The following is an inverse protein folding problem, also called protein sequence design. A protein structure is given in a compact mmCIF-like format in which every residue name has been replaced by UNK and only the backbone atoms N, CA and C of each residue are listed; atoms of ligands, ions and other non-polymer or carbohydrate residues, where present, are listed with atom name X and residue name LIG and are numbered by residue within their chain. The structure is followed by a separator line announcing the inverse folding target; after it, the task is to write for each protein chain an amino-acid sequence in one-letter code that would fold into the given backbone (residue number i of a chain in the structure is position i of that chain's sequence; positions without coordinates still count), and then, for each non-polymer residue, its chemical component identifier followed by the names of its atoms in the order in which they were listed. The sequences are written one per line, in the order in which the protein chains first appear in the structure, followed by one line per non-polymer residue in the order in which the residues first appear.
data_IF_545924718771
#
_entry.id   IF_545924718771
#
_cell.length_a   1.000
_cell.length_b   1.000
_cell.length_c   1.000
_cell.angle_alpha   90.00
_cell.angle_beta   90.00
_cell.angle_gamma   90.00
#
_symmetry.space_group_name_H-M   'P 1'
#
loop_
_entity.id
_entity.type
_entity.pdbx_description
1 polymer ?
#
# COMPACT_ATOMS: atom_id res chain seq x y z
N UNK A 1 -42.83 -61.59 58.38
CA UNK A 1 -43.44 -61.82 57.11
C UNK A 1 -43.11 -61.10 55.60
N UNK A 2 -42.51 -61.05 54.93
CA UNK A 2 -42.37 -60.61 53.87
C UNK A 2 -43.48 -60.31 53.83
N UNK A 3 -43.57 -59.04 52.64
CA UNK A 3 -44.37 -58.85 51.27
C UNK A 3 -43.49 -57.84 50.12
N UNK A 4 -43.10 -58.22 49.77
CA UNK A 4 -42.84 -56.99 48.81
C UNK A 4 -43.84 -57.32 47.22
N UNK A 5 -44.30 -55.70 46.92
CA UNK A 5 -44.66 -55.28 45.92
C UNK A 5 -44.26 -54.60 45.14
N UNK A 6 -44.14 -54.38 43.50
CA UNK A 6 -43.17 -54.44 42.91
C UNK A 6 -43.10 -52.61 41.89
N UNK A 7 -41.71 -52.67 41.65
CA UNK A 7 -40.95 -51.63 40.76
C UNK A 7 -42.21 -51.04 39.63
N UNK A 8 -42.53 -50.11 39.65
CA UNK A 8 -42.74 -49.06 38.09
C UNK A 8 -42.42 -48.31 38.27
N UNK A 9 -41.73 -47.71 36.82
CA UNK A 9 -40.80 -46.66 36.42
C UNK A 9 -41.15 -45.78 35.78
N UNK A 10 -40.87 -44.39 36.18
CA UNK A 10 -41.05 -43.00 35.89
C UNK A 10 -40.41 -41.81 36.07
N UNK A 11 -39.61 -41.52 35.23
CA UNK A 11 -38.58 -40.87 34.55
C UNK A 11 -38.76 -39.11 35.66
N UNK A 12 -37.66 -39.10 36.17
CA UNK A 12 -37.43 -37.30 36.21
C UNK A 12 -37.94 -36.76 35.32
N UNK A 13 -38.87 -35.49 35.34
CA UNK A 13 -38.39 -34.72 33.88
C UNK A 13 -36.93 -33.52 34.02
N UNK A 14 -36.70 -33.95 32.57
CA UNK A 14 -35.46 -33.34 32.11
C UNK A 14 -35.92 -32.51 32.15
N UNK A 15 -35.25 -31.22 32.75
CA UNK A 15 -35.45 -29.48 32.87
C UNK A 15 -33.89 -29.19 31.51
N UNK A 16 -34.43 -29.29 30.45
CA UNK A 16 -34.02 -28.39 29.68
C UNK A 16 -35.16 -26.88 29.27
N UNK A 17 -34.54 -26.25 30.33
CA UNK A 17 -34.93 -24.68 30.35
C UNK A 17 -33.64 -23.74 30.66
N UNK A 18 -32.60 -24.29 29.75
CA UNK A 18 -31.68 -22.97 28.86
C UNK A 18 -31.98 -22.50 27.42
N UNK A 19 -33.11 -21.62 27.24
CA UNK A 19 -33.00 -20.95 26.24
C UNK A 19 -31.95 -19.71 26.27
N UNK A 20 -30.75 -19.89 25.73
CA UNK A 20 -29.45 -19.40 25.52
C UNK A 20 -30.04 -18.07 24.89
N UNK A 21 -29.50 -16.78 24.96
CA UNK A 21 -29.80 -15.71 24.48
C UNK A 21 -29.30 -15.87 23.20
N UNK A 22 -29.84 -15.66 22.17
CA UNK A 22 -28.84 -15.36 20.68
C UNK A 22 -27.36 -14.95 20.66
N UNK A 23 -26.61 -16.05 20.44
CA UNK A 23 -24.97 -15.77 20.24
C UNK A 23 -24.62 -14.62 19.66
N UNK A 24 -24.02 -13.54 20.17
CA UNK A 24 -23.42 -12.21 19.53
C UNK A 24 -23.34 -12.30 18.43
N UNK A 25 -23.39 -11.95 16.89
CA UNK A 25 -22.96 -12.44 15.65
C UNK A 25 -21.72 -11.08 15.48
N UNK A 26 -20.58 -11.43 14.73
CA UNK A 26 -19.85 -10.29 14.36
C UNK A 26 -20.51 -10.05 13.67
N UNK A 27 -20.32 -8.32 13.28
CA UNK A 27 -20.58 -8.45 11.69
C UNK A 27 -19.25 -8.76 10.63
N UNK A 28 -19.82 -9.00 9.77
CA UNK A 28 -19.08 -9.46 8.17
C UNK A 28 -19.29 -8.57 7.49
N UNK A 29 -17.79 -8.23 6.88
CA UNK A 29 -18.07 -7.11 5.86
C UNK A 29 -17.11 -8.17 4.24
N UNK A 30 -18.40 -7.54 3.14
CA UNK A 30 -17.80 -8.66 2.25
C UNK A 30 -17.08 -7.79 1.54
N UNK A 31 -17.01 -8.01 0.60
CA UNK A 31 -15.32 -7.59 -0.37
C UNK A 31 -15.62 -6.64 -1.13
N UNK A 32 -17.22 -6.26 -1.64
CA UNK A 32 -18.19 -5.58 -2.55
C UNK A 32 -18.16 -4.26 -1.43
N UNK A 33 -18.33 -4.33 0.01
CA UNK A 33 -18.76 -3.37 1.25
C UNK A 33 -17.03 -2.91 1.32
N UNK A 34 -16.06 -3.32 1.39
CA UNK A 34 -14.81 -2.79 1.38
C UNK A 34 -13.94 -2.13 0.50
N UNK A 35 -14.63 -2.51 -1.17
CA UNK A 35 -14.33 -2.17 -1.89
C UNK A 35 -14.94 -0.55 -2.00
N UNK A 36 -16.56 -0.16 -2.02
CA UNK A 36 -17.16 0.38 -1.91
C UNK A 36 -16.63 2.11 -1.02
N UNK A 37 -16.30 1.11 0.27
CA UNK A 37 -15.67 2.02 1.29
C UNK A 37 -14.58 2.69 1.05
N UNK A 38 -13.76 1.68 0.41
CA UNK A 38 -12.31 2.12 0.00
C UNK A 38 -12.33 3.44 -0.83
N UNK A 39 -12.96 3.17 -1.86
CA UNK A 39 -13.30 4.46 -3.00
C UNK A 39 -13.71 5.41 -2.57
N UNK A 40 -14.56 5.39 -1.72
CA UNK A 40 -15.19 6.32 -1.00
C UNK A 40 -14.48 7.00 -0.34
N UNK A 41 -13.51 6.56 0.73
CA UNK A 41 -12.61 6.99 1.17
C UNK A 41 -11.14 7.59 0.73
N UNK A 42 -10.81 6.94 -0.40
CA UNK A 42 -10.12 7.83 -1.11
C UNK A 42 -10.51 9.18 -2.00
N UNK A 43 -11.35 8.66 -2.48
CA UNK A 43 -12.39 10.33 -3.25
C UNK A 43 -12.65 11.44 -2.12
N UNK A 44 -12.94 10.92 -0.91
CA UNK A 44 -12.65 11.83 0.06
C UNK A 44 -11.90 13.30 0.41
N UNK A 45 -12.26 14.19 0.47
CA UNK A 45 -11.46 15.37 0.73
C UNK A 45 -10.73 15.20 2.37
N UNK A 46 -9.59 16.02 2.61
CA UNK A 46 -8.95 15.96 3.85
C UNK A 46 -9.77 16.65 4.55
N UNK A 47 -10.41 15.76 5.38
CA UNK A 47 -11.34 16.31 6.91
C UNK A 47 -12.49 15.81 6.98
N UNK A 48 -12.88 15.17 5.44
CA UNK A 48 -13.98 14.41 5.42
C UNK A 48 -13.76 13.12 5.65
N UNK A 49 -12.61 12.47 5.82
CA UNK A 49 -12.36 10.98 6.00
C UNK A 49 -12.80 10.62 7.18
N UNK A 50 -13.03 11.21 7.92
CA UNK A 50 -13.23 10.84 9.44
C UNK A 50 -14.81 10.49 9.54
N UNK A 51 -15.30 11.69 8.94
CA UNK A 51 -16.92 11.46 8.76
C UNK A 51 -17.55 10.20 8.33
N UNK A 52 -16.83 9.90 6.85
CA UNK A 52 -17.26 8.52 6.66
C UNK A 52 -16.97 7.41 7.81
N UNK A 53 -15.96 7.39 8.22
CA UNK A 53 -15.54 6.37 9.14
C UNK A 53 -16.57 6.22 10.44
N UNK A 54 -16.97 7.13 11.21
CA UNK A 54 -17.73 7.39 12.16
C UNK A 54 -19.15 6.65 11.40
N UNK A 55 -19.39 7.23 10.27
CA UNK A 55 -20.90 7.01 9.92
C UNK A 55 -21.10 5.47 9.84
N UNK A 56 -19.83 4.86 9.09
CA UNK A 56 -19.76 3.57 8.73
C UNK A 56 -19.50 2.51 9.97
N UNK A 57 -18.96 3.41 11.25
CA UNK A 57 -18.22 2.76 12.82
C UNK A 57 -17.18 2.19 12.02
N UNK A 58 -16.40 2.63 11.38
CA UNK A 58 -15.17 1.69 11.22
C UNK A 58 -14.01 2.66 11.86
N UNK A 59 -12.60 1.54 11.80
CA UNK A 59 -11.25 2.39 12.22
C UNK A 59 -10.64 2.52 11.23
N UNK A 60 -9.54 3.28 11.37
CA UNK A 60 -8.55 3.49 10.27
C UNK A 60 -7.67 2.31 9.96
N UNK A 61 -7.91 1.59 10.72
CA UNK A 61 -7.01 0.50 11.08
C UNK A 61 -7.39 -0.26 9.92
N UNK A 62 -8.96 -0.40 9.53
CA UNK A 62 -9.60 -1.14 8.62
C UNK A 62 -9.44 -0.88 6.96
N UNK A 63 -9.39 0.41 6.80
CA UNK A 63 -9.10 0.96 5.97
C UNK A 63 -7.47 0.54 5.53
N UNK A 64 -6.64 0.98 6.09
CA UNK A 64 -5.71 0.68 5.88
C UNK A 64 -5.56 -1.04 5.34
N UNK A 65 -5.64 -1.95 6.43
CA UNK A 65 -6.03 -2.87 6.12
C UNK A 65 -6.45 -3.51 4.85
N UNK A 66 -7.61 -2.75 4.51
CA UNK A 66 -8.51 -3.56 3.17
C UNK A 66 -7.62 -3.01 2.05
N UNK A 67 -6.79 -1.38 1.96
CA UNK A 67 -6.22 -1.17 1.09
C UNK A 67 -5.10 -2.26 0.55
N UNK A 68 -4.43 -2.20 1.47
CA UNK A 68 -3.23 -3.18 1.90
C UNK A 68 -3.54 -4.85 1.32
N UNK A 69 -4.87 -5.31 1.66
CA UNK A 69 -5.17 -6.33 0.80
C UNK A 69 -5.73 -5.77 -0.84
N UNK A 70 -6.35 -4.86 -0.97
CA UNK A 70 -6.50 -4.53 -2.47
C UNK A 70 -5.20 -4.27 -3.59
N UNK A 71 -4.60 -3.66 -2.98
CA UNK A 71 -3.22 -3.94 -3.44
C UNK A 71 -2.35 -5.27 -3.62
N UNK A 72 -2.70 -6.16 -2.64
CA UNK A 72 -1.93 -7.40 -2.82
C UNK A 72 -3.07 -8.44 -3.43
N UNK A 73 -4.11 -8.13 -4.04
CA UNK A 73 -5.30 -8.54 -5.12
C UNK A 73 -6.03 -9.65 -3.71
N UNK A 74 -6.06 -9.91 -2.82
CA UNK A 74 -6.04 -10.95 -1.41
C UNK A 74 -7.95 -10.05 -0.74
N UNK A 75 -8.03 -8.96 -1.58
CA UNK A 75 -9.57 -8.10 -0.44
C UNK A 75 -10.46 -9.49 -1.39
N UNK A 76 -10.57 -9.92 -2.33
CA UNK A 76 -11.73 -10.46 -2.86
C UNK A 76 -11.50 -12.22 -2.88
N UNK A 77 -10.75 -12.50 -2.05
CA UNK A 77 -10.47 -13.86 -1.94
C UNK A 77 -10.99 -14.06 -0.48
N UNK A 78 -12.09 -14.65 -0.08
CA UNK A 78 -12.92 -15.25 0.91
C UNK A 78 -11.79 -16.16 1.67
N UNK A 79 -11.33 -15.42 2.98
CA UNK A 79 -10.36 -16.15 4.00
C UNK A 79 -11.09 -17.32 3.91
N UNK A 80 -10.36 -18.51 4.11
CA UNK A 80 -10.54 -19.80 4.40
C UNK A 80 -9.29 -19.89 5.78
N UNK A 81 -10.85 -19.98 6.70
CA UNK A 81 -10.60 -19.77 8.33
C UNK A 81 -9.64 -18.67 8.75
N UNK A 82 -10.44 -17.89 9.82
CA UNK A 82 -9.57 -16.83 10.79
C UNK A 82 -8.64 -17.10 11.49
N UNK A 83 -8.09 -18.12 11.72
CA UNK A 83 -7.05 -19.01 12.49
C UNK A 83 -5.60 -18.74 11.75
N UNK A 84 -5.96 -18.90 10.25
CA UNK A 84 -4.19 -18.97 9.66
C UNK A 84 -4.02 -17.89 9.80
N UNK A 85 -2.60 -18.01 9.74
CA UNK A 85 -1.29 -17.24 10.14
C UNK A 85 -0.98 -16.35 8.28
N UNK A 86 -1.18 -15.11 8.61
CA UNK A 86 -1.39 -13.99 7.30
C UNK A 86 0.24 -14.42 6.95
N UNK A 87 0.41 -15.54 6.08
CA UNK A 87 1.79 -15.18 5.23
C UNK A 87 1.81 -13.58 4.88
N UNK A 88 3.20 -13.17 4.83
CA UNK A 88 3.52 -12.05 4.64
C UNK A 88 3.41 -11.78 3.09
N UNK A 89 2.88 -10.78 2.11
CA UNK A 89 2.51 -10.83 0.85
C UNK A 89 4.27 -10.24 0.14
N UNK A 90 4.39 -11.66 -1.08
CA UNK A 90 5.18 -11.39 -1.93
C UNK A 90 5.03 -10.03 -2.52
N UNK A 91 6.22 -9.57 -2.69
CA UNK A 91 6.06 -7.92 -3.67
C UNK A 91 5.11 -8.77 -4.54
N UNK A 92 4.56 -7.70 -5.08
CA UNK A 92 3.49 -8.20 -5.93
C UNK A 92 4.48 -7.69 -7.51
N UNK A 93 4.43 -8.30 -8.87
CA UNK A 93 5.21 -7.97 -10.09
C UNK A 93 4.89 -6.83 -10.40
N UNK A 94 4.34 -5.83 -9.86
CA UNK A 94 3.94 -4.57 -10.00
C UNK A 94 4.96 -3.84 -9.62
N UNK A 95 5.32 -4.61 -8.03
CA UNK A 95 6.00 -3.51 -6.82
C UNK A 95 7.75 -3.53 -7.42
N UNK A 96 7.55 -4.93 -7.90
CA UNK A 96 9.26 -5.53 -8.71
C UNK A 96 9.76 -4.62 -9.75
N UNK A 97 8.10 -4.24 -10.82
CA UNK A 97 8.72 -3.45 -12.00
C UNK A 97 8.78 -2.09 -11.32
N UNK A 98 8.08 -1.63 -10.98
CA UNK A 98 7.93 -0.05 -9.84
C UNK A 98 9.71 0.27 -9.83
N UNK A 99 9.85 -0.82 -9.04
CA UNK A 99 11.51 -0.75 -8.54
C UNK A 99 12.40 -0.52 -9.60
N UNK A 100 12.30 -1.73 -10.30
CA UNK A 100 13.26 -1.33 -11.81
C UNK A 100 13.37 -0.61 -12.05
N UNK A 101 11.84 0.23 -12.57
CA UNK A 101 11.55 1.50 -13.53
C UNK A 101 12.17 2.67 -12.66
N UNK A 102 12.07 2.59 -11.14
CA UNK A 102 12.88 4.06 -10.39
C UNK A 102 14.79 3.37 -10.79
N UNK A 103 14.70 2.52 -10.76
CA UNK A 103 16.72 2.59 -10.82
C UNK A 103 16.81 2.49 -12.13
N UNK A 104 16.14 2.22 -13.24
CA UNK A 104 16.44 2.40 -14.34
C UNK A 104 16.58 4.50 -14.69
N UNK A 105 15.08 4.91 -14.13
CA UNK A 105 14.96 6.25 -14.09
C UNK A 105 16.01 7.13 -13.33
N UNK A 106 16.53 6.52 -12.18
CA UNK A 106 17.97 7.12 -11.47
C UNK A 106 18.96 7.15 -12.41
N UNK A 107 19.08 6.06 -12.78
CA UNK A 107 20.49 5.43 -13.84
C UNK A 107 20.34 6.74 -15.22
N UNK A 108 19.65 6.87 -15.50
CA UNK A 108 19.32 7.55 -16.60
C UNK A 108 18.96 9.04 -16.40
N UNK A 109 19.12 9.70 -15.26
CA UNK A 109 19.18 10.93 -14.46
C UNK A 109 20.26 10.99 -14.57
N UNK A 110 21.22 10.07 -13.48
CA UNK A 110 22.33 10.46 -13.79
C UNK A 110 23.43 10.40 -15.16
N UNK A 111 23.12 9.62 -15.93
CA UNK A 111 24.01 9.82 -17.37
C UNK A 111 23.63 11.66 -17.97
N UNK A 112 22.23 11.83 -17.39
CA UNK A 112 22.34 13.06 -18.20
C UNK A 112 22.69 14.36 -17.52
N UNK A 113 23.25 14.14 -16.36
CA UNK A 113 24.15 15.01 -15.18
C UNK A 113 25.15 15.28 -15.84
N UNK A 114 25.88 13.90 -16.17
CA UNK A 114 27.59 13.70 -16.89
C UNK A 114 27.20 14.15 -18.29
N UNK A 115 26.67 14.20 -18.94
CA UNK A 115 26.66 14.71 -20.24
C UNK A 115 26.73 16.29 -20.36
N UNK A 116 25.15 16.36 -19.55
CA UNK A 116 24.96 17.94 -19.26
C UNK A 116 26.57 18.41 -19.18
N UNK A 117 27.07 18.08 -17.81
CA UNK A 117 28.42 18.55 -17.54
C UNK A 117 30.07 18.74 -18.31
N UNK A 118 29.24 17.65 -18.77
CA UNK A 118 30.56 17.44 -20.61
C UNK A 118 30.39 18.56 -21.63
N UNK A 119 29.10 18.95 -21.84
CA UNK A 119 28.75 19.99 -23.00
C UNK A 119 29.06 21.23 -21.80
N UNK A 120 28.76 21.54 -20.79
CA UNK A 120 29.47 22.97 -20.32
C UNK A 120 31.02 23.19 -20.00
N UNK A 121 31.83 21.75 -19.90
CA UNK A 121 33.53 21.93 -20.01
C UNK A 121 33.83 21.84 -21.32
N UNK A 122 32.63 21.58 -22.11
CA UNK A 122 33.43 21.44 -23.89
C UNK A 122 32.94 22.87 -24.01
N UNK A 123 31.63 23.83 -23.51
CA UNK A 123 31.26 25.47 -23.87
C UNK A 123 32.68 26.17 -23.01
N UNK A 124 33.08 26.12 -22.17
CA UNK A 124 33.55 27.16 -21.58
C UNK A 124 35.39 26.77 -22.33
N UNK A 125 35.76 25.93 -22.20
CA UNK A 125 36.97 25.87 -23.56
C UNK A 125 36.68 26.05 -24.95
N UNK A 126 35.92 26.32 -25.75
CA UNK A 126 35.37 26.71 -26.42
C UNK A 126 35.61 28.49 -26.34
N UNK A 127 35.06 29.16 -25.45
CA UNK A 127 35.04 29.98 -24.94
C UNK A 127 36.25 30.97 -24.92
N UNK A 128 37.42 29.91 -23.53
CA UNK A 128 38.49 30.49 -23.51
C UNK A 128 39.03 30.35 -24.71
N UNK A 129 39.07 29.46 -25.65
CA UNK A 129 40.30 29.07 -26.99
C UNK A 129 39.69 30.77 -27.77
N UNK A 130 38.60 30.99 -27.93
CA UNK A 130 38.06 32.13 -28.65
C UNK A 130 38.60 33.66 -28.15
N UNK A 131 38.58 33.74 -26.78
CA UNK A 131 39.33 34.72 -26.05
C UNK A 131 40.89 34.75 -26.20
N UNK A 132 41.56 33.72 -26.11
CA UNK A 132 42.89 33.57 -26.84
C UNK A 132 43.40 33.78 -27.95
N UNK A 133 42.15 33.41 -29.08
CA UNK A 133 42.68 33.63 -30.54
C UNK A 133 42.33 35.18 -30.61
N UNK A 134 41.44 35.78 -30.21
CA UNK A 134 41.54 37.38 -29.93
C UNK A 134 42.60 38.15 -29.41
N UNK A 135 42.88 37.68 -28.82
CA UNK A 135 43.96 37.87 -28.01
C UNK A 135 45.29 38.21 -28.63
N UNK A 136 45.37 37.04 -29.19
CA UNK A 136 46.45 36.80 -30.49
C UNK A 136 46.37 37.60 -32.03
N UNK A 137 45.27 38.12 -31.98
CA UNK A 137 45.27 38.69 -33.41
C UNK A 137 44.92 40.28 -32.97
N UNK A 138 44.86 40.72 -32.21
CA UNK A 138 45.47 42.21 -31.59
C UNK A 138 47.07 42.36 -30.95
N UNK A 139 47.59 41.31 -31.10
CA UNK A 139 49.30 41.71 -31.51
C UNK A 139 49.71 42.17 -32.52
N UNK A 140 49.62 43.40 -32.29
CA UNK A 140 50.13 44.20 -33.37
C UNK A 140 51.62 44.32 -33.86
N UNK A 141 52.34 44.01 -34.75
CA UNK A 141 53.70 43.67 -34.74
C UNK A 141 54.45 44.68 -34.35
N UNK A 142 56.05 44.47 -33.79
CA UNK A 142 56.98 45.90 -33.42
C UNK A 142 57.58 46.51 -34.27
N UNK A 143 56.72 47.65 -34.55
CA UNK A 143 57.45 49.02 -35.65
C UNK A 143 59.35 49.23 -34.80
N UNK A 144 59.63 48.26 -36.09
CA UNK A 144 61.02 48.18 -36.31
C UNK A 144 61.63 49.70 -36.26
N UNK A 145 61.93 50.65 -35.82
CA UNK A 145 63.02 52.13 -35.82
C UNK A 145 64.41 51.50 -36.46
#
# INVERSE_FOLDING_TARGET
MYVSTPSDDQPNPTTPAADPAPRPSRRVFTAEYKLAILTEYENAPNGEKGAILRREGLYSSHVIEWARARDAGTLTHRPADPAAPSKRPKKTAEQLELEELRRRNAKLEADLTKTKLALDIMGKAHALLEELSESADNATPPTTS
#
